data_IF_885033749389
#
_entry.id   IF_885033749389
#
_cell.length_a   1.000
_cell.length_b   1.000
_cell.length_c   1.000
_cell.angle_alpha   90.00
_cell.angle_beta   90.00
_cell.angle_gamma   90.00
#
_symmetry.space_group_name_H-M   'P 1'
#
loop_
_entity.id
_entity.type
_entity.pdbx_description
1 polymer ?
#
# COMPACT_ATOMS: atom_id res chain seq x y z
N UNK A 1 31.14 12.10 -49.31
CA UNK A 1 30.92 12.32 -47.81
C UNK A 1 30.13 11.05 -47.46
N UNK A 2 31.46 10.68 -46.28
CA UNK A 2 31.26 9.59 -45.67
C UNK A 2 30.46 9.86 -43.96
N UNK A 3 29.16 9.67 -43.84
CA UNK A 3 28.09 9.59 -42.88
C UNK A 3 28.91 9.38 -41.59
N UNK A 4 28.80 10.47 -40.93
CA UNK A 4 29.61 9.88 -39.50
C UNK A 4 28.65 8.59 -38.66
N UNK A 5 28.59 7.84 -38.68
CA UNK A 5 27.27 6.95 -37.34
C UNK A 5 28.21 7.51 -36.64
N UNK A 6 27.03 8.29 -35.77
CA UNK A 6 27.37 8.64 -34.58
C UNK A 6 26.97 7.44 -33.28
N UNK A 7 27.94 6.83 -32.88
CA UNK A 7 27.47 5.74 -32.01
C UNK A 7 26.94 6.25 -30.70
N UNK A 8 26.31 5.62 -30.67
CA UNK A 8 25.19 6.11 -29.24
C UNK A 8 26.04 6.24 -27.99
N UNK A 9 26.07 7.36 -27.73
CA UNK A 9 26.66 7.50 -26.27
C UNK A 9 25.86 6.76 -24.96
N UNK A 10 27.03 5.76 -24.22
CA UNK A 10 26.83 4.87 -23.37
C UNK A 10 25.44 5.90 -22.05
N UNK A 11 24.41 5.97 -22.49
CA UNK A 11 23.52 6.20 -21.62
C UNK A 11 23.63 6.46 -19.80
N UNK A 12 24.50 7.28 -19.36
CA UNK A 12 24.70 7.01 -18.04
C UNK A 12 23.06 6.87 -17.28
N UNK A 13 22.87 6.04 -16.07
CA UNK A 13 22.01 6.32 -15.23
C UNK A 13 22.13 7.26 -13.79
N UNK A 14 20.76 7.15 -13.40
CA UNK A 14 20.80 8.15 -12.31
C UNK A 14 21.95 7.47 -10.79
N UNK A 15 22.75 8.03 -10.23
CA UNK A 15 23.67 7.20 -9.54
C UNK A 15 22.76 6.75 -8.59
N UNK A 16 23.71 5.30 -8.06
CA UNK A 16 22.91 4.36 -7.33
C UNK A 16 23.11 5.05 -5.68
N UNK A 17 24.06 6.18 -5.35
CA UNK A 17 23.93 6.72 -3.94
C UNK A 17 22.48 7.48 -3.87
N UNK A 18 22.23 8.27 -4.76
CA UNK A 18 21.23 8.93 -4.56
C UNK A 18 19.79 8.51 -4.72
N UNK A 19 19.81 7.08 -6.02
CA UNK A 19 18.07 6.06 -5.56
C UNK A 19 18.06 5.05 -4.02
N UNK A 20 18.94 4.75 -3.58
CA UNK A 20 19.50 4.17 -2.50
C UNK A 20 19.30 5.21 -1.49
N UNK A 21 19.50 6.68 -0.83
CA UNK A 21 19.04 7.58 -0.33
C UNK A 21 17.78 7.78 -0.24
N UNK A 22 17.09 7.89 -1.72
CA UNK A 22 16.23 8.05 -1.75
C UNK A 22 15.12 7.07 -1.49
N UNK A 23 15.36 5.96 -1.87
CA UNK A 23 14.80 4.56 -1.46
C UNK A 23 14.44 4.10 -0.06
N UNK A 24 15.30 4.39 0.85
CA UNK A 24 15.70 4.15 2.42
C UNK A 24 14.45 5.11 2.89
N UNK A 25 13.63 6.19 2.11
CA UNK A 25 12.39 6.34 3.23
C UNK A 25 10.91 5.61 2.36
N UNK A 26 11.49 5.43 0.91
CA UNK A 26 10.24 4.25 0.74
C UNK A 26 10.20 2.80 2.09
N UNK A 27 11.54 2.57 2.29
CA UNK A 27 11.64 1.27 3.04
C UNK A 27 10.53 1.88 4.51
N UNK A 28 10.85 3.09 4.74
CA UNK A 28 10.06 3.55 6.00
C UNK A 28 8.67 3.07 6.03
N UNK A 29 7.80 3.80 5.16
CA UNK A 29 6.63 3.59 4.58
C UNK A 29 6.00 2.25 4.76
N UNK A 30 7.28 1.02 3.92
CA UNK A 30 6.82 -0.64 3.93
C UNK A 30 7.19 -1.16 5.01
N UNK A 31 7.78 -0.53 6.34
CA UNK A 31 7.93 -0.63 7.36
C UNK A 31 6.53 -0.42 8.06
N UNK A 32 6.36 0.82 8.50
CA UNK A 32 5.04 1.15 9.15
C UNK A 32 3.97 0.19 8.61
N UNK A 33 3.87 0.34 7.45
CA UNK A 33 2.80 -0.84 6.89
C UNK A 33 2.51 -2.36 7.33
N UNK A 34 3.71 -2.93 7.45
CA UNK A 34 3.72 -4.31 7.46
C UNK A 34 4.35 -4.80 8.54
N UNK A 35 5.01 -3.84 9.80
CA UNK A 35 5.68 -4.73 11.12
C UNK A 35 4.02 -4.69 12.45
N UNK A 36 2.86 -3.73 11.41
CA UNK A 36 1.79 -3.32 12.63
C UNK A 36 0.81 -5.15 12.60
N UNK A 37 0.97 -5.81 11.09
CA UNK A 37 0.06 -7.08 11.24
C UNK A 37 0.48 -7.73 12.20
N UNK A 38 1.78 -8.25 13.21
CA UNK A 38 1.84 -8.61 14.16
C UNK A 38 2.02 -7.95 15.48
N UNK A 39 1.83 -6.99 15.20
CA UNK A 39 1.47 -6.03 16.73
C UNK A 39 0.12 -5.74 17.16
N UNK A 40 -1.01 -6.25 16.14
CA UNK A 40 -2.31 -5.58 16.52
C UNK A 40 -2.80 -6.33 17.90
N UNK A 41 -2.18 -7.55 18.35
CA UNK A 41 -2.53 -8.52 19.53
C UNK A 41 -2.24 -7.92 20.39
N UNK A 42 -0.55 -8.08 20.40
CA UNK A 42 0.07 -6.87 21.61
C UNK A 42 -0.49 -5.34 22.10
N UNK A 43 -0.70 -4.99 21.24
CA UNK A 43 -1.44 -3.57 21.10
C UNK A 43 -2.64 -3.63 21.60
N UNK A 44 -3.69 -4.39 21.02
CA UNK A 44 -4.99 -4.90 21.37
C UNK A 44 -5.00 -5.30 23.40
N UNK A 45 -4.07 -6.19 23.62
CA UNK A 45 -3.66 -6.59 24.96
C UNK A 45 -3.59 -5.50 25.65
N UNK A 46 -2.69 -4.33 25.49
CA UNK A 46 -1.87 -3.62 26.21
C UNK A 46 -2.91 -2.34 26.41
N UNK A 47 -3.86 -2.45 25.65
CA UNK A 47 -4.69 -1.00 25.68
C UNK A 47 -6.30 -1.48 26.37
N UNK A 48 -6.19 -3.00 26.61
CA UNK A 48 -7.61 -4.13 27.25
C UNK A 48 -8.55 -3.82 26.17
N UNK A 49 -8.48 -3.26 24.95
CA UNK A 49 -9.47 -2.98 23.44
C UNK A 49 -8.95 -3.98 22.99
N UNK A 50 -9.90 -4.68 22.21
CA UNK A 50 -10.42 -5.60 20.49
C UNK A 50 -10.90 -4.73 19.94
N UNK A 51 -12.15 -3.53 20.49
CA UNK A 51 -12.55 -2.65 19.31
C UNK A 51 -11.73 -1.77 19.24
N UNK A 52 -11.38 -0.78 18.14
CA UNK A 52 -10.98 0.14 17.80
C UNK A 52 -9.75 -0.41 16.96
N UNK A 53 -8.89 -1.13 16.71
CA UNK A 53 -7.67 -1.91 16.50
C UNK A 53 -7.78 -1.85 14.86
N UNK A 54 -8.59 -2.08 14.66
CA UNK A 54 -9.17 -1.95 13.30
C UNK A 54 -8.81 -0.37 12.70
N UNK A 55 -8.57 0.67 13.34
CA UNK A 55 -8.48 1.68 13.09
C UNK A 55 -7.11 2.68 13.20
N UNK A 56 -5.84 1.38 13.91
CA UNK A 56 -4.70 1.39 13.91
C UNK A 56 -4.13 1.24 12.71
N UNK A 57 -4.49 -0.29 12.00
CA UNK A 57 -4.32 -0.21 10.44
C UNK A 57 -5.12 0.90 9.49
N UNK A 58 -6.30 1.21 9.58
CA UNK A 58 -6.81 2.12 8.71
C UNK A 58 -6.56 3.38 8.60
N UNK A 59 -6.10 4.03 9.92
CA UNK A 59 -5.94 5.46 10.02
C UNK A 59 -4.70 6.15 9.33
N UNK A 60 -3.39 4.84 9.02
CA UNK A 60 -2.19 5.15 7.78
C UNK A 60 -2.45 4.95 6.87
N UNK A 61 -3.46 4.40 6.41
CA UNK A 61 -3.75 3.95 4.70
C UNK A 61 -4.76 5.27 4.52
N UNK A 62 -5.57 5.80 5.34
CA UNK A 62 -6.33 6.47 4.96
C UNK A 62 -5.50 7.64 5.15
N UNK A 63 -4.91 8.07 6.08
CA UNK A 63 -4.02 9.24 5.69
C UNK A 63 -2.93 9.53 4.27
N UNK A 64 -2.31 7.88 4.21
CA UNK A 64 -1.60 7.61 3.15
C UNK A 64 -2.17 7.83 1.91
N UNK A 65 -3.34 7.71 1.54
CA UNK A 65 -4.58 7.45 0.23
C UNK A 65 -4.71 9.13 0.14
N UNK A 66 -4.74 10.03 1.04
CA UNK A 66 -5.45 11.44 0.77
C UNK A 66 -4.04 11.78 0.59
N UNK A 67 -2.91 11.75 1.41
CA UNK A 67 -1.94 12.63 0.87
C UNK A 67 -0.67 12.40 -0.42
N UNK A 68 -0.75 10.88 -0.63
CA UNK A 68 -0.01 10.68 -1.41
C UNK A 68 -0.08 10.99 -2.90
N UNK A 69 -1.25 11.59 -3.32
CA UNK A 69 -1.87 12.16 -4.81
C UNK A 69 -1.09 14.00 -4.42
N UNK A 70 -1.42 14.69 -3.04
CA UNK A 70 -1.30 15.70 -2.83
C UNK A 70 0.33 15.96 -2.69
N UNK A 71 0.93 15.11 -2.13
CA UNK A 71 2.66 15.20 -1.98
C UNK A 71 3.36 15.28 -3.22
N UNK A 72 3.00 14.39 -4.16
CA UNK A 72 3.63 14.68 -5.31
C UNK A 72 3.63 16.19 -5.92
N UNK A 73 2.35 16.84 -5.86
CA UNK A 73 1.91 18.34 -6.60
C UNK A 73 2.98 19.11 -5.26
N UNK A 74 2.96 19.14 -3.81
CA UNK A 74 3.41 19.95 -2.97
C UNK A 74 5.16 19.97 -3.73
N UNK A 75 5.76 18.78 -3.73
CA UNK A 75 7.19 18.42 -3.98
C UNK A 75 7.53 19.32 -5.43
N UNK A 76 6.64 19.37 -6.67
CA UNK A 76 6.99 19.95 -7.77
C UNK A 76 6.96 21.58 -7.66
N UNK A 77 6.50 22.01 -6.65
CA UNK A 77 6.04 23.69 -6.27
C UNK A 77 7.25 23.63 -5.01
N UNK A 78 7.05 23.46 -4.11
CA UNK A 78 7.62 23.79 -2.51
C UNK A 78 9.56 22.78 -2.63
N UNK A 79 9.50 21.92 -3.99
CA UNK A 79 10.60 21.57 -4.00
C UNK A 79 10.59 20.14 -3.37
N UNK A 80 10.65 19.19 -3.97
CA UNK A 80 10.54 17.69 -3.53
C UNK A 80 11.48 17.08 -2.68
N UNK A 81 12.82 17.39 -2.49
CA UNK A 81 13.35 17.35 -1.06
C UNK A 81 13.48 17.59 0.02
N UNK A 82 12.94 19.30 -0.03
CA UNK A 82 12.13 20.09 1.35
C UNK A 82 10.86 18.90 1.59
N UNK A 83 10.06 18.66 0.90
CA UNK A 83 8.82 18.06 1.15
C UNK A 83 9.01 16.40 1.40
N UNK A 84 9.74 15.90 1.05
CA UNK A 84 10.47 14.65 1.49
C UNK A 84 11.06 14.67 3.09
N UNK A 85 12.18 15.95 3.12
CA UNK A 85 12.58 15.76 4.73
C UNK A 85 11.81 16.28 5.78
N UNK A 86 10.71 17.17 5.26
CA UNK A 86 9.63 17.50 5.96
C UNK A 86 9.14 16.26 6.12
N UNK A 87 8.45 15.24 5.33
CA UNK A 87 7.82 14.03 5.55
C UNK A 87 7.98 13.58 6.28
N UNK A 88 9.88 12.93 6.49
CA UNK A 88 10.76 12.23 7.44
C UNK A 88 10.90 13.28 9.15
N UNK A 89 10.54 14.60 8.64
CA UNK A 89 10.16 14.93 10.24
C UNK A 89 8.54 15.02 11.01
N UNK A 90 7.77 14.56 10.13
CA UNK A 90 6.28 13.57 10.35
C UNK A 90 6.63 12.32 10.60
N UNK A 91 7.47 11.35 10.33
CA UNK A 91 7.46 10.21 10.66
C UNK A 91 8.08 10.18 12.10
N UNK A 92 8.92 11.17 12.14
CA UNK A 92 9.78 11.08 13.34
C UNK A 92 9.00 11.52 14.77
N UNK A 93 8.05 12.50 14.42
CA UNK A 93 7.09 13.11 15.22
C UNK A 93 5.59 12.11 15.40
N UNK A 94 5.56 11.59 14.55
CA UNK A 94 4.57 10.36 14.62
C UNK A 94 5.60 9.26 15.47
N UNK A 95 6.05 9.05 15.20
CA UNK A 95 6.73 8.09 15.81
C UNK A 95 7.32 7.98 17.43
N UNK A 96 7.24 9.51 17.53
CA UNK A 96 7.70 9.55 19.33
C UNK A 96 6.35 9.93 19.55
N UNK A 97 5.46 10.31 19.18
CA UNK A 97 3.96 10.35 19.65
C UNK A 97 3.34 8.83 19.96
N UNK A 98 3.46 8.17 18.69
CA UNK A 98 3.16 6.79 18.49
C UNK A 98 3.60 5.50 20.05
N UNK A 99 4.98 5.82 20.11
CA UNK A 99 5.71 5.36 21.49
C UNK A 99 5.24 5.10 22.35
N UNK A 100 5.12 6.88 23.24
CA UNK A 100 4.62 7.25 24.17
C UNK A 100 3.19 7.30 24.18
N UNK A 101 2.05 6.79 23.51
CA UNK A 101 0.79 6.78 23.39
C UNK A 101 0.21 6.06 24.64
N UNK A 102 -0.77 7.20 25.62
CA UNK A 102 -1.34 6.43 26.76
C UNK A 102 -2.80 5.95 26.17
N UNK A 103 -3.09 6.13 25.08
CA UNK A 103 -4.39 5.29 25.00
C UNK A 103 -4.42 5.15 23.56
N UNK A 104 -5.12 4.09 23.06
CA UNK A 104 -5.25 3.89 21.50
C UNK A 104 -5.97 4.87 20.51
N UNK A 105 -6.84 5.96 21.18
CA UNK A 105 -7.28 7.28 20.15
C UNK A 105 -5.89 7.95 20.32
N UNK A 106 -5.06 7.92 20.90
CA UNK A 106 -3.41 8.72 20.65
C UNK A 106 -2.54 8.09 19.69
N UNK A 107 -2.66 6.57 19.61
CA UNK A 107 -1.66 6.21 18.76
C UNK A 107 -2.02 6.31 17.56
N UNK A 108 -3.54 6.01 17.27
CA UNK A 108 -4.08 6.19 16.20
C UNK A 108 -4.40 7.76 15.56
N UNK A 109 -3.73 8.82 16.12
CA UNK A 109 -3.33 10.01 15.93
C UNK A 109 -1.67 10.12 15.59
N UNK A 110 -1.13 9.19 15.75
CA UNK A 110 0.09 8.86 16.04
C UNK A 110 0.17 8.38 14.50
N UNK A 111 -0.34 7.48 14.10
CA UNK A 111 -0.47 6.60 12.98
C UNK A 111 -1.37 7.46 11.49
N UNK A 112 -2.06 8.62 12.29
CA UNK A 112 -2.11 9.68 10.96
C UNK A 112 -0.95 10.27 10.78
N UNK A 113 -0.37 10.71 11.71
CA UNK A 113 1.16 11.43 11.04
C UNK A 113 2.18 10.48 10.78
N UNK A 114 1.81 9.41 11.03
CA UNK A 114 2.95 8.57 10.24
C UNK A 114 2.85 8.36 8.65
N UNK A 115 1.44 8.18 8.24
CA UNK A 115 0.49 8.42 7.24
C UNK A 115 0.36 9.23 6.08
N UNK A 116 0.73 10.44 6.75
CA UNK A 116 1.09 11.81 5.99
C UNK A 116 2.68 11.81 5.72
N UNK A 117 3.61 11.73 6.90
CA UNK A 117 5.04 11.69 6.28
C UNK A 117 5.54 10.19 5.24
N UNK A 118 4.76 9.49 5.55
CA UNK A 118 5.06 8.04 4.83
C UNK A 118 4.79 8.61 3.45
N UNK A 119 3.52 8.53 3.33
CA UNK A 119 2.94 9.38 1.92
C UNK A 119 3.75 10.17 0.90
N UNK A 120 4.44 10.75 1.60
CA UNK A 120 5.61 12.23 0.78
C UNK A 120 6.72 11.69 0.34
N UNK A 121 6.74 10.03 0.51
CA UNK A 121 8.38 9.81 0.40
C UNK A 121 8.43 9.34 -1.42
N UNK A 122 7.45 8.45 -1.53
CA UNK A 122 7.70 7.83 -2.99
C UNK A 122 7.60 8.76 -4.19
N UNK A 123 6.23 9.56 -3.88
CA UNK A 123 6.29 10.43 -4.73
C UNK A 123 6.92 11.76 -5.03
N UNK A 124 7.60 12.09 -3.93
CA UNK A 124 8.93 13.08 -3.71
C UNK A 124 10.39 12.31 -4.18
N UNK A 125 10.41 11.26 -4.06
CA UNK A 125 11.57 10.75 -4.84
C UNK A 125 11.62 10.60 -5.92
N UNK A 126 10.35 10.28 -6.79
CA UNK A 126 10.36 9.93 -7.72
C UNK A 126 10.36 11.35 -8.74
N UNK A 127 10.05 12.43 -8.40
CA UNK A 127 10.84 14.36 -8.69
C UNK A 127 12.22 14.78 -8.91
N UNK A 128 12.27 14.08 -7.50
CA UNK A 128 14.13 13.95 -7.41
C UNK A 128 14.64 13.60 -8.20
N UNK A 129 14.48 12.36 -8.72
CA UNK A 129 15.03 11.40 -10.00
C UNK A 129 15.01 11.80 -11.45
N UNK A 130 13.71 12.21 -11.69
CA UNK A 130 13.11 13.05 -12.94
C UNK A 130 14.15 14.24 -12.76
N UNK A 131 13.84 14.89 -12.02
CA UNK A 131 14.71 16.26 -11.87
C UNK A 131 16.43 16.10 -12.56
N UNK A 132 16.62 15.53 -11.62
CA UNK A 132 18.21 14.95 -11.80
C UNK A 132 18.35 14.17 -13.09
N UNK A 133 17.59 13.10 -13.50
CA UNK A 133 17.92 12.58 -14.91
C UNK A 133 17.24 14.15 -16.22
N UNK A 134 16.91 14.65 -16.15
CA UNK A 134 16.33 15.78 -17.11
C UNK A 134 17.90 16.62 -17.27
N UNK A 135 18.18 16.85 -15.52
CA UNK A 135 19.84 17.85 -15.57
C UNK A 135 20.83 17.22 -16.47
N UNK A 136 20.87 16.15 -15.95
CA UNK A 136 21.75 15.07 -16.08
C UNK A 136 21.76 14.06 -18.05
N UNK A 137 20.54 14.48 -18.31
CA UNK A 137 20.44 13.60 -19.21
C UNK A 137 20.55 11.94 -19.42
N UNK A 138 20.10 11.28 -17.81
CA UNK A 138 20.25 10.35 -17.72
C UNK A 138 19.32 9.53 -17.57
N UNK A 139 19.06 8.06 -17.86
CA UNK A 139 18.11 7.12 -17.89
C UNK A 139 17.58 7.19 -16.40
N UNK A 140 16.08 6.75 -15.98
CA UNK A 140 15.86 6.67 -14.78
C UNK A 140 15.19 5.40 -14.05
N UNK A 141 15.45 4.31 -14.93
CA UNK A 141 14.83 3.33 -14.85
C UNK A 141 15.74 2.46 -13.80
N UNK A 142 16.84 2.29 -13.71
CA UNK A 142 17.62 1.86 -12.84
C UNK A 142 16.96 2.89 -11.30
N UNK A 143 17.17 3.47 -11.23
CA UNK A 143 16.23 4.46 -10.01
C UNK A 143 15.15 4.38 -9.21
N UNK A 144 14.43 4.26 -10.42
CA UNK A 144 12.82 3.37 -10.34
C UNK A 144 12.89 1.94 -9.88
N UNK A 145 13.44 0.99 -10.51
CA UNK A 145 13.82 -0.35 -10.15
C UNK A 145 14.37 0.06 -8.66
N UNK A 146 15.33 0.48 -8.44
CA UNK A 146 15.88 0.61 -6.78
C UNK A 146 15.26 0.87 -5.85
N UNK A 147 14.22 1.84 -5.78
CA UNK A 147 13.12 2.61 -5.17
C UNK A 147 12.26 1.50 -5.01
N UNK A 148 11.77 0.26 -5.85
CA UNK A 148 10.80 -0.77 -5.90
C UNK A 148 11.22 -1.82 -5.09
N UNK A 149 12.70 -2.10 -5.42
CA UNK A 149 13.25 -3.57 -4.32
C UNK A 149 13.38 -3.02 -3.16
N UNK A 150 13.82 -1.36 -3.00
CA UNK A 150 13.70 -1.12 -1.35
C UNK A 150 12.14 -1.36 -0.83
N UNK A 151 11.49 -1.38 -1.38
CA UNK A 151 10.29 -0.91 -0.96
C UNK A 151 9.51 -2.59 -0.55
N UNK A 152 9.79 -2.98 -1.76
CA UNK A 152 8.84 -4.79 -1.90
C UNK A 152 9.91 -5.37 -0.75
N UNK A 153 11.05 -5.62 -0.94
CA UNK A 153 11.76 -6.55 0.10
C UNK A 153 11.46 -6.30 1.25
N UNK A 154 10.95 -4.69 1.73
CA UNK A 154 10.98 -4.60 3.22
C UNK A 154 9.22 -4.79 3.50
N UNK A 155 8.44 -4.28 2.48
CA UNK A 155 6.75 -5.13 2.73
C UNK A 155 7.30 -6.71 2.95
N UNK A 156 8.12 -7.96 2.63
CA UNK A 156 7.59 -9.10 2.48
C UNK A 156 8.56 -9.53 4.04
N UNK A 157 9.44 -8.41 4.57
CA UNK A 157 10.18 -8.59 6.14
C UNK A 157 9.60 -8.46 6.96
N UNK A 158 8.51 -7.15 6.75
CA UNK A 158 8.25 -6.33 8.02
C UNK A 158 7.55 -7.62 9.07
N UNK A 159 6.45 -8.39 8.89
CA UNK A 159 5.82 -9.00 9.92
C UNK A 159 7.47 -9.91 10.51
N UNK A 160 8.03 -10.43 10.25
CA UNK A 160 9.13 -11.03 10.55
C UNK A 160 10.15 -10.01 11.81
N UNK A 161 10.20 -8.73 11.11
CA UNK A 161 10.99 -7.65 11.76
C UNK A 161 10.17 -7.21 13.00
N UNK A 162 8.94 -6.83 12.61
CA UNK A 162 7.73 -6.51 13.63
C UNK A 162 8.03 -7.62 14.57
N UNK A 163 7.89 -8.90 14.07
CA UNK A 163 7.84 -10.42 15.36
C UNK A 163 8.82 -10.27 16.49
N UNK A 164 9.85 -10.07 15.34
CA UNK A 164 11.07 -9.49 16.58
C UNK A 164 11.32 -8.65 17.57
N UNK A 165 10.96 -7.42 16.82
CA UNK A 165 10.96 -6.33 17.49
C UNK A 165 10.13 -6.24 18.59
N UNK A 166 8.79 -6.57 18.35
CA UNK A 166 7.65 -6.85 19.36
C UNK A 166 7.95 -7.91 20.39
N UNK A 167 8.27 -9.05 20.09
CA UNK A 167 8.37 -9.88 20.78
C UNK A 167 10.27 -9.98 22.14
N UNK A 168 10.73 -8.55 21.40
CA UNK A 168 12.15 -8.44 22.18
C UNK A 168 11.78 -7.43 22.80
N UNK A 169 10.79 -6.19 22.58
CA UNK A 169 11.31 -4.92 22.94
C UNK A 169 10.28 -4.21 22.88
N UNK A 170 9.10 -4.86 23.29
CA UNK A 170 7.39 -4.38 23.02
C UNK A 170 6.53 -4.00 21.97
N UNK A 171 5.67 -4.23 22.31
CA UNK A 171 4.81 -3.29 20.71
C UNK A 171 5.43 -1.56 20.08
N UNK A 172 5.73 -1.04 21.02
CA UNK A 172 6.35 0.41 21.11
C UNK A 172 7.37 0.12 19.87
N UNK A 173 8.49 -0.68 19.50
CA UNK A 173 9.20 -1.09 19.38
C UNK A 173 8.73 -1.02 17.79
N UNK A 174 7.82 -0.94 17.27
CA UNK A 174 7.64 -0.70 16.00
C UNK A 174 7.77 0.80 15.65
N UNK A 175 7.15 1.72 16.30
CA UNK A 175 7.21 3.06 16.19
C UNK A 175 8.89 3.67 16.67
N UNK A 176 9.29 3.35 17.56
CA UNK A 176 10.73 4.35 17.99
C UNK A 176 11.74 3.76 17.19
N UNK A 177 11.66 2.43 16.47
CA UNK A 177 12.27 1.84 15.48
C UNK A 177 12.76 2.78 14.43
N UNK A 178 11.71 3.71 13.79
CA UNK A 178 11.62 4.55 13.01
C UNK A 178 12.91 5.56 12.94
N UNK A 179 12.74 6.12 14.27
CA UNK A 179 14.00 6.97 14.41
C UNK A 179 15.31 7.24 14.28
N UNK A 180 16.14 5.95 14.36
CA UNK A 180 17.33 5.92 13.48
C UNK A 180 17.30 5.92 12.31
N UNK A 181 16.23 5.22 11.58
CA UNK A 181 16.28 4.92 10.13
C UNK A 181 16.12 6.85 9.60
N UNK A 182 14.88 7.28 10.28
CA UNK A 182 14.32 8.92 9.46
C UNK A 182 15.75 9.59 9.64
N UNK A 183 16.87 9.64 10.89
CA UNK A 183 17.70 10.30 11.19
C UNK A 183 18.96 9.55 9.86
N UNK A 184 19.29 8.38 9.91
CA UNK A 184 20.20 7.97 8.45
C UNK A 184 19.65 8.47 7.36
N UNK A 185 18.62 8.53 6.71
CA UNK A 185 17.68 8.82 5.52
C UNK A 185 17.81 10.28 5.36
N UNK A 186 17.19 10.81 6.39
CA UNK A 186 17.58 12.46 6.58
C UNK A 186 18.88 12.76 5.96
N UNK A 187 20.05 12.67 6.74
CA UNK A 187 21.32 13.01 6.89
C UNK A 187 21.50 12.84 5.61
N UNK A 188 21.36 11.11 5.08
CA UNK A 188 21.58 10.92 3.37
C UNK A 188 20.92 11.53 2.52
N UNK A 189 19.94 11.93 2.46
CA UNK A 189 19.33 12.44 1.52
C UNK A 189 19.36 13.94 1.62
N UNK A 190 19.82 14.77 2.54
CA UNK A 190 20.60 15.98 2.73
C UNK A 190 21.35 16.38 2.01
N UNK A 191 22.71 14.88 2.02
CA UNK A 191 23.82 15.30 1.18
C UNK A 191 23.51 14.69 -0.33
N UNK A 192 22.71 13.88 -0.54
CA UNK A 192 23.31 13.48 -2.19
C UNK A 192 21.91 13.73 -2.65
N UNK A 193 20.67 14.24 -2.58
CA UNK A 193 19.46 14.99 -3.55
C UNK A 193 20.10 16.36 -3.42
N UNK A 194 20.04 16.51 -4.64
CA UNK A 194 20.67 18.33 -5.71
C UNK A 194 19.61 19.04 -4.41
N UNK A 195 20.02 20.32 -4.59
CA UNK A 195 18.94 21.24 -3.95
C UNK A 195 17.87 21.61 -4.59
N UNK A 196 17.07 22.13 -4.04
CA UNK A 196 15.60 22.40 -4.59
C UNK A 196 15.85 23.65 -5.21
N UNK A 197 14.85 24.54 -6.30
CA UNK A 197 14.64 25.60 -6.71
C UNK A 197 14.58 26.67 -5.49
N UNK A 198 14.06 27.97 -5.54
CA UNK A 198 13.69 29.02 -4.88
C UNK A 198 12.26 28.47 -4.63
N UNK A 199 11.66 29.16 -3.11
CA UNK A 199 10.47 29.38 -2.85
C UNK A 199 9.69 29.86 -3.96
N UNK A 200 8.70 29.53 -3.91
CA UNK A 200 7.44 30.68 -5.26
C UNK A 200 7.13 31.34 -4.01
N UNK A 201 6.88 32.94 -4.34
CA UNK A 201 6.08 34.11 -3.82
C UNK A 201 4.90 33.74 -3.38
N UNK A 202 4.26 34.63 -2.88
CA UNK A 202 3.17 34.39 -1.98
C UNK A 202 1.56 34.13 -2.85
N UNK A 203 2.04 34.77 -4.02
CA UNK A 203 0.94 34.73 -5.02
C UNK A 203 0.92 32.79 -5.70
N UNK A 204 2.02 32.82 -5.78
CA UNK A 204 2.39 31.43 -6.27
C UNK A 204 2.41 30.29 -5.14
N UNK A 205 2.44 30.55 -3.90
CA UNK A 205 2.09 29.70 -2.97
C UNK A 205 0.38 29.57 -2.98
N UNK A 206 -0.71 31.10 -3.31
CA UNK A 206 -2.17 30.39 -2.96
C UNK A 206 -2.57 29.95 -4.46
N UNK A 207 -2.30 30.30 -5.78
CA UNK A 207 -2.21 29.25 -6.33
C UNK A 207 -2.10 27.96 -6.69
N UNK A 208 -1.07 27.64 -5.89
CA UNK A 208 -0.43 26.13 -5.70
C UNK A 208 -1.27 25.94 -4.67
N UNK A 209 -1.97 26.19 -2.96
CA UNK A 209 -2.78 25.63 -2.85
C UNK A 209 -3.92 25.03 -3.62
N UNK A 210 -4.32 26.22 -4.19
CA UNK A 210 -5.65 26.08 -5.42
C UNK A 210 -5.59 25.24 -6.16
N UNK A 211 -4.39 24.40 -6.68
CA UNK A 211 -4.40 23.21 -7.71
C UNK A 211 -3.88 22.06 -6.95
N UNK A 212 -3.97 22.11 -5.78
CA UNK A 212 -4.01 20.66 -4.83
C UNK A 212 -5.50 20.35 -4.88
N UNK A 213 -6.60 21.05 -4.84
CA UNK A 213 -7.99 20.35 -4.81
C UNK A 213 -8.29 20.48 -3.45
N UNK A 214 -7.96 21.30 -2.25
CA UNK A 214 -8.83 20.88 -0.81
C UNK A 214 -9.62 20.63 -1.01
N UNK A 215 -10.60 20.89 -1.62
CA UNK A 215 -12.36 20.62 -1.13
C UNK A 215 -12.45 19.30 -1.83
N UNK A 216 -11.71 18.52 -3.05
CA UNK A 216 -11.60 16.97 -3.31
C UNK A 216 -11.06 16.70 -2.28
N UNK A 217 -10.00 16.83 -1.89
CA UNK A 217 -9.12 15.92 -0.65
C UNK A 217 -9.81 16.13 0.29
N UNK A 218 -10.92 17.18 0.69
CA UNK A 218 -11.58 16.81 2.45
C UNK A 218 -12.92 16.17 2.15
N UNK A 219 -13.58 16.12 0.71
CA UNK A 219 -14.61 15.49 0.27
C UNK A 219 -14.17 14.00 0.42
N UNK A 220 -12.79 13.50 -0.43
CA UNK A 220 -12.64 12.04 -0.39
C UNK A 220 -11.87 11.41 1.02
N UNK A 221 -11.41 12.63 1.57
CA UNK A 221 -11.47 12.30 3.33
C UNK A 221 -12.77 11.92 4.21
N UNK A 222 -13.86 12.55 4.14
CA UNK A 222 -14.88 12.70 4.57
C UNK A 222 -15.66 11.38 3.69
N UNK A 223 -15.75 11.16 2.78
CA UNK A 223 -16.51 9.49 2.23
C UNK A 223 -15.42 8.41 2.53
N UNK A 224 -14.32 8.47 2.63
CA UNK A 224 -13.45 7.18 2.97
C UNK A 224 -13.58 7.05 4.60
N UNK A 225 -13.58 7.81 5.19
CA UNK A 225 -13.98 7.96 7.24
C UNK A 225 -15.22 7.40 6.90
N UNK A 226 -16.43 8.07 6.17
CA UNK A 226 -17.41 7.79 6.66
C UNK A 226 -18.17 6.36 6.17
N UNK A 227 -17.29 5.93 5.04
CA UNK A 227 -17.08 4.43 4.44
C UNK A 227 -17.11 3.78 5.56
N UNK A 228 -15.71 3.90 6.08
CA UNK A 228 -14.88 3.25 7.17
C UNK A 228 -16.00 3.12 8.36
N UNK A 229 -16.27 4.16 8.80
CA UNK A 229 -17.53 4.33 10.17
C UNK A 229 -18.91 3.18 9.66
N UNK A 230 -19.11 3.53 8.78
CA UNK A 230 -20.41 2.60 8.45
C UNK A 230 -19.78 1.36 8.37
N UNK A 231 -19.07 0.74 7.94
CA UNK A 231 -18.22 -1.01 7.09
C UNK A 231 -18.28 -1.17 9.12
N UNK A 232 -17.32 -1.09 9.70
CA UNK A 232 -16.85 -1.18 11.05
C UNK A 232 -18.02 -0.97 12.02
N UNK A 233 -18.89 -0.22 11.81
CA UNK A 233 -20.01 -0.22 12.41
C UNK A 233 -20.79 -1.92 12.39
N UNK A 234 -20.48 -2.46 11.23
CA UNK A 234 -21.15 -3.59 10.84
C UNK A 234 -20.99 -4.23 12.23
N UNK A 235 -19.83 -4.22 12.56
CA UNK A 235 -19.12 -5.46 13.40
C UNK A 235 -19.72 -5.44 14.51
N UNK A 236 -20.52 -4.03 15.03
CA UNK A 236 -21.09 -4.23 16.34
C UNK A 236 -22.24 -3.99 16.30
N UNK A 237 -23.27 -3.03 16.09
CA UNK A 237 -23.67 -2.49 16.03
C UNK A 237 -24.34 -1.71 14.47
N UNK A 238 -25.12 -2.30 13.56
CA UNK A 238 -25.33 -1.18 12.24
C UNK A 238 -25.75 0.03 12.52
N UNK A 239 -24.56 1.20 12.21
CA UNK A 239 -25.42 2.27 12.36
C UNK A 239 -25.68 2.68 11.11
N UNK A 240 -26.63 2.10 10.47
CA UNK A 240 -27.53 2.76 9.21
C UNK A 240 -27.61 3.91 8.93
N UNK A 241 -27.78 4.88 9.60
CA UNK A 241 -27.63 6.30 9.42
C UNK A 241 -26.35 6.86 9.17
N UNK A 242 -24.95 6.03 8.85
CA UNK A 242 -24.41 6.71 8.70
C UNK A 242 -24.16 6.19 6.50
N UNK A 243 -24.71 5.70 6.54
CA UNK A 243 -24.82 5.64 4.99
C UNK A 243 -25.12 6.20 3.94
N UNK A 244 -26.72 7.00 4.85
CA UNK A 244 -26.93 8.33 4.12
C UNK A 244 -25.83 9.20 3.66
N UNK A 245 -24.83 9.24 4.94
CA UNK A 245 -23.67 10.09 4.92
C UNK A 245 -22.77 9.79 4.04
N UNK A 246 -22.06 8.45 3.75
CA UNK A 246 -21.70 7.45 2.51
C UNK A 246 -21.81 8.52 1.47
N UNK A 247 -23.23 7.88 1.30
CA UNK A 247 -23.83 8.03 0.15
C UNK A 247 -23.76 9.82 -0.21
N UNK A 248 -23.92 10.68 0.20
CA UNK A 248 -24.04 12.19 0.20
C UNK A 248 -22.66 12.49 -0.22
N UNK A 249 -21.53 12.12 0.53
CA UNK A 249 -19.84 12.55 0.45
C UNK A 249 -19.87 11.62 -0.93
N UNK A 250 -20.14 10.54 -1.50
CA UNK A 250 -19.70 10.03 -2.48
C UNK A 250 -20.43 10.52 -4.17
N UNK A 251 -21.37 11.24 -3.72
CA UNK A 251 -22.04 12.19 -4.46
C UNK A 251 -21.42 13.30 -4.67
N UNK A 252 -21.02 14.13 -3.19
CA UNK A 252 -20.58 15.47 -3.62
C UNK A 252 -19.17 15.50 -4.02
N UNK A 253 -18.32 14.19 -3.94
CA UNK A 253 -17.04 13.71 -4.22
C UNK A 253 -17.14 13.75 -5.83
N UNK A 254 -17.99 12.92 -6.21
CA UNK A 254 -18.11 12.56 -7.86
C UNK A 254 -18.68 14.00 -8.82
N UNK A 255 -19.38 14.81 -8.08
CA UNK A 255 -19.71 15.47 -8.44
C UNK A 255 -19.07 17.03 -8.63
N UNK A 256 -18.28 17.34 -7.49
CA UNK A 256 -16.61 17.94 -7.32
C UNK A 256 -15.80 17.61 -8.68
N UNK A 257 -15.63 16.68 -8.85
CA UNK A 257 -14.38 16.06 -9.54
C UNK A 257 -14.42 16.20 -10.70
N UNK A 258 -16.06 16.21 -11.02
CA UNK A 258 -16.60 16.46 -12.00
C UNK A 258 -16.53 17.65 -13.16
N UNK A 259 -16.63 18.62 -11.98
CA UNK A 259 -16.57 20.21 -12.26
C UNK A 259 -15.28 20.66 -12.16
N UNK A 260 -14.57 20.13 -11.59
CA UNK A 260 -12.95 20.83 -11.26
C UNK A 260 -11.67 20.36 -12.50
N UNK A 261 -11.53 21.45 -12.87
CA UNK A 261 -10.20 21.42 -13.87
C UNK A 261 -8.71 20.56 -13.18
N UNK A 262 -8.91 20.60 -12.10
CA UNK A 262 -7.34 19.84 -11.13
C UNK A 262 -8.26 19.26 -10.68
N UNK A 263 -8.85 18.54 -10.64
CA UNK A 263 -9.59 17.31 -10.05
C UNK A 263 -8.08 16.41 -8.76
N UNK A 264 -8.49 16.17 -8.01
CA UNK A 264 -7.93 15.35 -6.72
C UNK A 264 -7.91 13.66 -7.86
N UNK A 265 -8.64 13.45 -7.67
CA UNK A 265 -8.97 12.05 -8.66
C UNK A 265 -9.77 12.34 -9.90
N UNK A 266 -8.97 11.86 -11.60
CA UNK A 266 -9.82 12.25 -12.26
C UNK A 266 -10.52 11.40 -12.51
N UNK A 267 -12.33 11.13 -12.08
CA UNK A 267 -13.10 10.31 -12.47
C UNK A 267 -13.94 10.18 -13.49
N UNK A 268 -13.17 11.11 -14.94
CA UNK A 268 -13.54 11.31 -15.99
C UNK A 268 -13.02 10.34 -16.80
N UNK A 269 -11.26 10.60 -16.57
CA UNK A 269 -10.49 9.35 -17.15
C UNK A 269 -10.58 7.84 -16.48
N UNK A 270 -10.99 7.55 -15.20
CA UNK A 270 -11.72 6.25 -14.92
C UNK A 270 -12.80 5.62 -15.86
N UNK A 271 -13.35 6.63 -15.80
CA UNK A 271 -15.18 6.16 -16.58
C UNK A 271 -15.01 6.11 -17.78
N UNK A 272 -14.28 6.56 -18.75
CA UNK A 272 -13.67 6.89 -20.05
C UNK A 272 -13.15 5.40 -20.36
N UNK A 273 -12.11 4.95 -19.30
CA UNK A 273 -11.46 3.97 -20.07
C UNK A 273 -11.89 2.69 -19.40
N UNK A 274 -12.68 1.83 -19.78
CA UNK A 274 -13.86 0.75 -19.15
C UNK A 274 -12.47 -0.17 -19.21
N UNK A 275 -10.85 -0.17 -19.56
CA UNK A 275 -10.02 -1.40 -19.58
C UNK A 275 -9.15 -0.90 -17.57
N UNK A 276 -9.00 0.09 -17.75
CA UNK A 276 -8.40 1.10 -16.31
C UNK A 276 -9.85 0.92 -15.26
N UNK A 277 -11.02 0.98 -15.24
CA UNK A 277 -11.90 0.52 -14.52
C UNK A 277 -11.89 -0.69 -13.67
N UNK A 278 -11.86 -1.71 -14.84
CA UNK A 278 -11.83 -2.84 -14.52
C UNK A 278 -10.46 -3.10 -14.04
N UNK A 279 -9.65 -2.66 -14.04
CA UNK A 279 -8.09 -3.26 -13.46
C UNK A 279 -8.38 -2.46 -12.25
N UNK A 280 -8.53 -1.12 -11.55
CA UNK A 280 -8.55 -1.16 -10.68
C UNK A 280 -9.86 -1.36 -9.63
N UNK A 281 -10.97 -2.02 -10.81
CA UNK A 281 -11.66 -3.30 -9.45
C UNK A 281 -11.05 -4.20 -9.35
N UNK A 282 -10.61 -4.91 -10.14
CA UNK A 282 -9.20 -6.05 -9.63
C UNK A 282 -8.38 -5.51 -8.67
N UNK A 283 -7.43 -4.63 -8.92
CA UNK A 283 -6.59 -4.14 -7.59
C UNK A 283 -7.26 -4.38 -6.34
N UNK A 284 -8.44 -3.82 -6.36
CA UNK A 284 -8.85 -3.38 -5.04
C UNK A 284 -9.46 -4.72 -4.43
N UNK A 285 -10.29 -6.13 -5.06
CA UNK A 285 -10.04 -7.07 -4.92
C UNK A 285 -9.40 -8.30 -4.33
N UNK A 286 -8.23 -7.68 -5.18
CA UNK A 286 -6.54 -8.65 -4.78
C UNK A 286 -6.29 -8.13 -3.60
N UNK A 287 -5.99 -6.72 -3.31
CA UNK A 287 -5.52 -6.15 -1.99
C UNK A 287 -6.40 -6.36 -0.82
N UNK A 288 -7.61 -6.20 -1.47
CA UNK A 288 -8.27 -6.75 -0.05
C UNK A 288 -7.91 -8.34 0.70
N UNK A 289 -8.01 -8.74 -0.76
CA UNK A 289 -7.44 -10.41 -0.08
C UNK A 289 -6.19 -10.82 0.17
N UNK A 290 -5.69 -9.87 -0.41
CA UNK A 290 -3.94 -10.02 0.28
C UNK A 290 -4.00 -9.35 1.41
N UNK A 291 -4.54 -8.38 2.18
CA UNK A 291 -4.50 -7.82 3.84
C UNK A 291 -5.19 -8.29 4.45
N UNK A 292 -6.36 -9.47 4.06
CA UNK A 292 -6.81 -10.32 4.86
C UNK A 292 -5.96 -11.27 5.04
N UNK A 293 -5.48 -11.93 3.93
CA UNK A 293 -4.22 -12.60 5.13
C UNK A 293 -3.25 -11.99 5.72
N UNK A 294 -2.30 -11.09 4.81
CA UNK A 294 -1.46 -9.89 5.77
C UNK A 294 -1.60 -9.91 6.91
N UNK A 295 -2.79 -9.51 7.57
CA UNK A 295 -3.30 -8.62 8.70
C UNK A 295 -3.89 -10.15 9.49
N UNK A 296 -4.54 -11.02 8.45
CA UNK A 296 -5.59 -11.58 9.55
C UNK A 296 -4.61 -12.74 9.63
N UNK A 297 -3.91 -13.63 9.52
CA UNK A 297 -3.38 -14.66 9.82
C UNK A 297 -2.84 -14.66 11.08
N UNK A 298 -1.56 -13.62 11.04
CA UNK A 298 -1.10 -13.40 12.18
C UNK A 298 -1.41 -13.26 13.88
N UNK A 299 -2.69 -12.62 13.52
CA UNK A 299 -3.71 -12.34 14.69
C UNK A 299 -3.96 -13.55 14.65
N UNK A 300 -4.70 -14.28 13.81
CA UNK A 300 -5.05 -15.91 14.55
C UNK A 300 -4.22 -16.64 15.18
N UNK A 301 -2.93 -16.81 14.45
CA UNK A 301 -1.60 -17.46 15.37
C UNK A 301 -0.73 -17.17 16.58
N UNK A 302 -1.49 -16.12 16.51
CA UNK A 302 -1.10 -15.45 17.96
C UNK A 302 -2.45 -15.81 18.72
N UNK A 303 -3.44 -15.62 18.57
CA UNK A 303 -4.11 -16.05 19.31
C UNK A 303 -5.07 -17.12 19.66
N UNK A 304 -5.56 -17.76 18.46
CA UNK A 304 -6.28 -19.19 18.56
C UNK A 304 -4.77 -20.43 18.66
N UNK A 305 -3.70 -20.04 18.21
CA UNK A 305 -2.56 -20.96 18.39
C UNK A 305 -1.45 -20.31 19.07
N UNK A 306 -2.29 -19.75 20.40
CA UNK A 306 -0.92 -19.40 21.46
C UNK A 306 0.67 -18.94 20.49
N UNK A 307 0.74 -18.84 19.31
CA UNK A 307 1.97 -18.17 19.02
C UNK A 307 2.91 -17.12 19.31
N UNK A 308 3.94 -17.05 19.89
CA UNK A 308 4.39 -15.61 20.15
C UNK A 308 4.93 -14.58 18.95
N UNK A 309 4.62 -13.47 18.80
CA UNK A 309 4.61 -12.32 18.13
C UNK A 309 6.00 -12.84 17.34
N UNK A 310 6.86 -13.49 17.55
CA UNK A 310 8.13 -13.69 17.34
C UNK A 310 7.77 -15.07 15.72
N UNK A 311 7.56 -15.87 16.62
CA UNK A 311 6.89 -17.10 15.83
C UNK A 311 5.43 -17.09 14.99
N UNK A 312 4.63 -16.13 14.90
CA UNK A 312 4.18 -15.56 13.78
C UNK A 312 4.66 -14.68 12.93
N UNK A 313 5.67 -13.84 13.30
CA UNK A 313 6.46 -13.13 12.07
C UNK A 313 7.02 -14.16 11.45
N UNK A 314 8.11 -14.63 12.20
CA UNK A 314 8.66 -16.07 11.21
C UNK A 314 7.34 -16.93 10.36
N UNK A 315 6.75 -17.17 10.85
CA UNK A 315 5.71 -17.64 10.30
C UNK A 315 5.19 -17.09 8.39
N UNK A 316 5.74 -15.92 8.74
CA UNK A 316 4.76 -15.08 7.55
C UNK A 316 5.62 -14.91 6.20
N UNK A 317 7.21 -15.71 6.53
CA UNK A 317 8.43 -16.43 5.47
C UNK A 317 8.40 -16.82 4.46
N UNK A 318 7.73 -17.47 4.47
CA UNK A 318 6.87 -18.49 3.35
C UNK A 318 6.12 -17.33 2.38
N UNK A 319 5.38 -17.10 3.19
CA UNK A 319 4.20 -16.33 1.86
C UNK A 319 5.16 -14.96 1.19
N UNK A 320 6.21 -14.31 1.72
CA UNK A 320 7.09 -13.24 1.54
C UNK A 320 7.69 -13.97 0.73
N UNK A 321 9.03 -15.11 0.72
CA UNK A 321 10.03 -15.34 0.10
C UNK A 321 8.82 -15.87 -0.96
N UNK A 322 8.18 -16.77 -1.17
CA UNK A 322 7.73 -17.14 -2.74
C UNK A 322 6.66 -16.01 -3.19
N UNK A 323 6.37 -14.79 -2.50
CA UNK A 323 5.70 -13.78 -2.94
C UNK A 323 7.33 -13.20 -4.04
N UNK A 324 8.03 -13.02 -3.79
CA UNK A 324 9.41 -12.63 -4.33
C UNK A 324 9.75 -13.33 -5.26
N UNK A 325 9.66 -14.49 -5.63
CA UNK A 325 9.67 -15.38 -6.27
C UNK A 325 8.82 -15.20 -7.42
N UNK A 326 7.45 -15.59 -6.83
CA UNK A 326 6.16 -15.46 -7.31
C UNK A 326 6.42 -14.10 -8.59
N UNK A 327 6.95 -12.92 -7.95
CA UNK A 327 6.85 -11.82 -8.71
C UNK A 327 8.00 -11.85 -10.16
N UNK A 328 8.99 -12.53 -9.60
CA UNK A 328 10.42 -12.82 -10.44
C UNK A 328 9.87 -13.46 -11.89
N UNK A 329 8.81 -14.72 -11.22
CA UNK A 329 8.36 -15.57 -12.27
C UNK A 329 6.95 -14.96 -12.79
N UNK A 330 6.44 -14.16 -12.71
CA UNK A 330 5.39 -13.07 -13.04
C UNK A 330 5.50 -12.45 -14.41
N UNK A 331 6.88 -11.85 -13.96
CA UNK A 331 7.62 -10.74 -14.93
C UNK A 331 8.01 -12.02 -16.20
N UNK A 332 8.41 -13.07 -15.99
CA UNK A 332 8.84 -14.02 -17.45
C UNK A 332 7.72 -14.50 -17.85
N UNK A 333 6.60 -15.03 -17.37
CA UNK A 333 5.30 -15.24 -17.64
C UNK A 333 4.80 -14.32 -18.63
N UNK A 334 4.43 -12.72 -17.84
CA UNK A 334 3.81 -12.27 -18.84
C UNK A 334 4.64 -11.29 -20.06
N UNK A 335 5.48 -11.65 -19.94
CA UNK A 335 6.26 -11.12 -21.52
C UNK A 335 6.53 -12.37 -21.97
N UNK A 336 6.07 -13.73 -21.64
CA UNK A 336 6.23 -14.61 -22.50
C UNK A 336 4.39 -14.99 -23.12
N UNK A 337 3.33 -14.79 -22.23
CA UNK A 337 2.17 -15.21 -22.39
C UNK A 337 1.43 -14.35 -22.02
N UNK A 338 1.77 -12.61 -21.76
CA UNK A 338 0.61 -11.83 -21.32
C UNK A 338 -0.14 -11.45 -20.15
N UNK A 339 -0.46 -10.77 -19.98
CA UNK A 339 -1.28 -10.28 -18.96
C UNK A 339 -2.64 -11.52 -18.47
N UNK A 340 -3.24 -12.00 -19.34
CA UNK A 340 -4.23 -13.54 -19.15
C UNK A 340 -3.33 -14.13 -18.32
N UNK A 341 -2.82 -14.55 -18.94
CA UNK A 341 -2.29 -15.68 -18.22
C UNK A 341 -1.57 -15.54 -16.62
N UNK A 342 -1.05 -14.46 -16.84
CA UNK A 342 -0.15 -13.92 -15.45
C UNK A 342 -1.09 -13.95 -14.46
N UNK A 343 -2.81 -13.48 -14.98
CA UNK A 343 -3.67 -13.07 -13.62
C UNK A 343 -3.89 -14.38 -13.78
N UNK A 344 -4.63 -15.35 -14.60
CA UNK A 344 -4.84 -16.45 -14.39
C UNK A 344 -4.20 -17.61 -13.18
N UNK A 345 -2.88 -17.76 -13.06
CA UNK A 345 -2.15 -18.00 -12.50
C UNK A 345 -2.77 -17.05 -10.90
N UNK A 346 -2.28 -15.90 -10.49
CA UNK A 346 -2.74 -15.38 -9.44
C UNK A 346 -4.02 -15.73 -8.89
N UNK A 347 -4.99 -15.21 -9.71
CA UNK A 347 -6.22 -15.24 -9.05
C UNK A 347 -6.43 -17.27 -8.68
N UNK A 348 -6.24 -17.89 -9.40
CA UNK A 348 -6.12 -19.00 -9.17
C UNK A 348 -5.50 -19.55 -8.00
N UNK A 349 -4.48 -18.86 -7.73
CA UNK A 349 -3.46 -19.67 -6.18
C UNK A 349 -4.74 -18.77 -5.32
N UNK A 350 -5.19 -17.32 -5.32
CA UNK A 350 -5.71 -16.99 -4.65
C UNK A 350 -7.19 -17.76 -4.21
N UNK A 351 -7.98 -17.88 -4.93
CA UNK A 351 -9.08 -18.67 -4.60
C UNK A 351 -8.70 -20.26 -4.19
N UNK A 352 -7.70 -20.87 -4.50
CA UNK A 352 -6.80 -22.05 -3.92
C UNK A 352 -6.46 -21.73 -3.01
N UNK A 353 -5.73 -20.35 -2.33
CA UNK A 353 -5.29 -20.38 -0.96
C UNK A 353 -6.60 -19.53 0.07
N UNK A 354 -7.52 -19.56 -0.63
CA UNK A 354 -8.46 -19.38 0.46
C UNK A 354 -9.57 -20.51 0.44
N UNK A 355 -9.57 -20.90 -0.19
CA UNK A 355 -10.40 -22.54 0.37
C UNK A 355 -9.49 -23.36 1.07
N UNK A 356 -7.93 -23.33 0.89
CA UNK A 356 -7.22 -23.99 2.19
C UNK A 356 -7.53 -23.32 3.66
N UNK A 357 -7.34 -22.18 3.48
CA UNK A 357 -7.75 -21.04 4.75
C UNK A 357 -8.92 -21.82 5.77
N UNK A 358 -10.10 -21.95 4.44
CA UNK A 358 -11.19 -22.41 4.91
C UNK A 358 -11.90 -23.34 5.50
N UNK A 359 -11.04 -24.41 4.99
CA UNK A 359 -11.30 -25.66 4.96
C UNK A 359 -10.47 -26.61 5.68
N UNK A 360 -9.28 -26.56 5.90
CA UNK A 360 -7.86 -27.51 5.81
C UNK A 360 -6.99 -26.54 7.40
N UNK A 361 -7.28 -25.18 7.20
CA UNK A 361 -6.24 -24.48 8.61
C UNK A 361 -6.92 -24.58 9.52
N UNK A 362 -6.87 -24.65 10.54
CA UNK A 362 -6.99 -24.65 11.83
C UNK A 362 -6.14 -24.66 13.28
N UNK A 363 -6.37 -24.53 14.67
CA UNK A 363 -5.58 -24.34 15.31
C UNK A 363 -4.74 -26.04 15.82
N UNK A 364 -5.57 -26.79 14.96
CA UNK A 364 -5.05 -28.67 15.17
C UNK A 364 -4.32 -28.56 13.93
N UNK A 365 -4.08 -28.01 12.94
CA UNK A 365 -3.47 -28.06 11.48
C UNK A 365 -1.50 -28.45 11.96
N UNK A 366 -1.27 -29.50 11.87
CA UNK A 366 0.20 -29.35 11.48
C UNK A 366 1.00 -28.67 11.05
N UNK A 367 2.05 -28.15 11.76
CA UNK A 367 3.17 -26.82 11.50
C UNK A 367 3.53 -26.82 9.94
N UNK A 368 4.03 -27.58 9.50
CA UNK A 368 4.45 -28.51 8.20
C UNK A 368 3.29 -27.67 6.95
N UNK A 369 2.01 -28.51 7.30
CA UNK A 369 0.84 -28.61 6.28
C UNK A 369 0.62 -26.90 6.30
N UNK A 370 0.78 -25.70 7.32
CA UNK A 370 0.39 -24.72 7.54
C UNK A 370 1.85 -23.62 6.84
N UNK A 371 2.69 -24.27 6.84
CA UNK A 371 4.13 -23.53 6.02
C UNK A 371 3.58 -24.07 4.29
N UNK A 372 3.08 -25.29 4.32
CA UNK A 372 2.65 -25.12 2.91
C UNK A 372 1.73 -24.23 2.36
N UNK A 373 0.55 -24.11 3.08
CA UNK A 373 -0.44 -23.37 2.68
C UNK A 373 -0.19 -22.02 2.98
N UNK A 374 1.06 -21.11 3.76
CA UNK A 374 1.42 -19.99 3.52
C UNK A 374 2.42 -20.01 2.52
N UNK A 375 3.13 -20.71 1.76
CA UNK A 375 3.84 -20.77 0.77
C UNK A 375 2.79 -20.71 -0.71
N UNK A 376 1.66 -21.54 -0.29
CA UNK A 376 0.56 -20.83 -2.12
C UNK A 376 0.15 -19.41 -1.65
N UNK A 377 0.25 -19.14 -0.59
CA UNK A 377 -0.57 -17.57 -0.15
C UNK A 377 0.32 -16.71 -0.66
N UNK A 378 1.76 -16.69 -0.83
CA UNK A 378 2.50 -16.02 -1.97
C UNK A 378 2.38 -15.79 -2.89
N UNK A 379 1.98 -16.35 -3.95
CA UNK A 379 1.52 -16.96 -4.72
C UNK A 379 1.38 -15.28 -5.96
N UNK A 380 0.03 -15.30 -5.23
CA UNK A 380 -1.05 -14.53 -5.26
C UNK A 380 -0.42 -13.14 -5.58
N UNK A 381 0.20 -12.42 -4.06
CA UNK A 381 0.41 -11.10 -4.42
C UNK A 381 1.92 -11.20 -5.92
N UNK A 382 2.96 -11.61 -6.09
CA UNK A 382 3.55 -11.88 -7.34
C UNK A 382 3.11 -11.82 -8.44
N UNK A 383 1.90 -12.88 -8.61
CA UNK A 383 1.37 -12.75 -9.83
C UNK A 383 0.32 -11.36 -10.34
N UNK A 384 -0.62 -11.11 -9.25
CA UNK A 384 -1.91 -10.25 -9.43
C UNK A 384 -0.82 -8.88 -9.43
N UNK A 385 0.34 -8.54 -8.69
CA UNK A 385 0.41 -7.21 -8.68
C UNK A 385 1.14 -6.94 -10.04
N UNK A 386 2.14 -8.01 -10.48
CA UNK A 386 2.67 -7.51 -12.09
C UNK A 386 1.75 -7.73 -12.88
N UNK A 387 1.07 -8.94 -13.16
CA UNK A 387 -0.22 -8.45 -14.10
C UNK A 387 -1.12 -6.89 -14.08
N UNK A 388 -1.49 -6.50 -12.71
CA UNK A 388 -2.42 -5.58 -13.04
C UNK A 388 -1.61 -4.52 -12.53
N UNK A 389 -0.62 -4.06 -12.54
CA UNK A 389 0.34 -3.05 -12.80
C UNK A 389 0.95 -2.95 -14.31
N UNK A 390 1.46 -3.91 -15.34
CA UNK A 390 1.96 -3.94 -15.88
C UNK A 390 0.50 -3.77 -17.42
N UNK A 391 -0.73 -3.77 -16.95
CA UNK A 391 -2.24 -3.89 -17.38
C UNK A 391 -2.65 -2.32 -17.46
N UNK A 392 -1.99 -1.35 -16.58
CA UNK A 392 -2.24 -0.18 -16.32
C UNK A 392 -1.03 0.52 -17.04
N UNK A 393 -0.06 0.31 -17.11
CA UNK A 393 0.91 0.71 -17.83
C UNK A 393 -0.17 0.70 -19.39
N UNK A 394 -0.24 -0.71 -20.14
CA UNK A 394 -0.92 -1.17 -21.11
C UNK A 394 -2.14 -0.18 -21.84
N UNK A 395 -3.15 0.16 -20.83
CA UNK A 395 -4.25 0.71 -21.19
C UNK A 395 -4.28 2.36 -20.71
N UNK A 396 -3.25 2.72 -20.08
CA UNK A 396 -3.13 4.44 -20.46
C UNK A 396 -2.21 4.65 -21.30
N UNK A 397 -2.28 6.13 -21.36
CA UNK A 397 -0.94 6.95 -22.24
C UNK A 397 -0.26 7.59 -21.58
N UNK A 398 0.74 7.72 -22.30
CA UNK A 398 2.02 8.34 -22.15
C UNK A 398 1.83 9.61 -20.99
N UNK A 399 1.10 10.38 -21.05
CA UNK A 399 0.35 11.37 -20.45
C UNK A 399 -0.37 11.11 -19.40
N UNK A 400 -1.14 10.26 -18.99
CA UNK A 400 -2.26 9.62 -18.19
C UNK A 400 -1.42 8.85 -17.38
N UNK A 401 -0.69 8.30 -17.59
CA UNK A 401 -0.14 6.63 -16.97
C UNK A 401 0.72 7.23 -15.50
N UNK A 402 1.21 8.73 -15.13
CA UNK A 402 1.55 8.90 -13.54
C UNK A 402 0.31 9.34 -13.09
N UNK A 403 -1.05 9.28 -13.33
CA UNK A 403 -2.83 9.74 -12.45
C UNK A 403 -2.71 8.09 -12.77
N UNK A 404 -3.15 7.29 -13.44
CA UNK A 404 -3.11 5.71 -13.34
C UNK A 404 -2.30 5.05 -11.99
N UNK A 405 -1.05 5.16 -12.02
CA UNK A 405 -0.21 4.73 -11.29
C UNK A 405 -0.67 5.58 -9.61
N UNK A 406 -0.87 6.64 -9.67
CA UNK A 406 -1.46 7.13 -8.65
C UNK A 406 -3.10 6.82 -8.03
N UNK A 407 -3.66 6.59 -8.87
CA UNK A 407 -4.83 5.87 -8.55
C UNK A 407 -4.72 4.16 -8.37
N UNK A 408 -3.87 3.70 -8.86
CA UNK A 408 -3.42 2.22 -8.73
C UNK A 408 -3.18 2.23 -7.13
N UNK A 409 -2.13 2.96 -6.73
CA UNK A 409 -1.68 2.95 -5.21
C UNK A 409 -2.65 3.37 -4.47
N UNK A 410 -3.56 4.57 -4.48
CA UNK A 410 -4.53 4.44 -3.39
C UNK A 410 -5.82 3.57 -3.39
N UNK A 411 -5.82 2.86 -4.58
CA UNK A 411 -6.58 1.50 -4.72
C UNK A 411 -6.65 0.68 -3.82
N UNK A 412 -5.01 0.43 -3.74
CA UNK A 412 -4.25 -0.54 -2.75
C UNK A 412 -4.60 -0.08 -1.00
N UNK A 413 -4.11 1.04 -1.03
CA UNK A 413 -4.35 1.20 0.67
C UNK A 413 -6.34 1.61 0.71
N UNK A 414 -7.20 1.45 -0.61
CA UNK A 414 -8.69 1.38 -0.21
C UNK A 414 -8.53 -0.13 0.37
N UNK A 415 -7.79 -1.08 -0.26
CA UNK A 415 -8.17 -2.15 -0.05
C UNK A 415 -7.63 -2.79 0.99
N UNK A 416 -6.63 -2.27 1.93
CA UNK A 416 -6.07 -2.32 2.96
C UNK A 416 -7.04 -1.85 4.09
N UNK A 417 -7.74 -1.22 3.95
CA UNK A 417 -8.82 -0.48 4.50
C UNK A 417 -9.76 -1.36 4.85
N UNK A 418 -10.46 -2.35 3.48
CA UNK A 418 -11.73 -2.93 3.30
C UNK A 418 -11.27 -4.27 3.78
N UNK A 419 -9.42 -4.31 4.15
CA UNK A 419 -9.25 -5.63 4.62
C UNK A 419 -9.65 -6.06 6.31
N UNK A 420 -9.18 -4.69 6.83
CA UNK A 420 -9.19 -4.48 8.12
C UNK A 420 -10.72 -4.37 8.47
N UNK A 421 -11.76 -3.67 7.58
CA UNK A 421 -13.77 -3.95 7.96
C UNK A 421 -13.51 -6.09 8.03
N UNK A 422 -13.20 -6.36 6.70
CA UNK A 422 -13.46 -7.52 6.75
C UNK A 422 -12.83 -8.67 7.64
N UNK A 423 -11.72 -8.57 8.59
CA UNK A 423 -10.70 -9.13 9.35
C UNK A 423 -12.46 -8.74 10.68
N UNK A 424 -12.32 -7.57 10.79
CA UNK A 424 -13.22 -6.92 12.04
C UNK A 424 -14.34 -7.77 12.24
N UNK A 425 -15.27 -7.95 10.57
CA UNK A 425 -16.30 -8.45 11.13
C UNK A 425 -16.41 -10.18 11.06
N UNK A 426 -14.92 -11.34 10.71
CA UNK A 426 -14.83 -12.52 10.43
C UNK A 426 -14.75 -12.99 11.26
N UNK A 427 -13.59 -12.25 12.39
CA UNK A 427 -12.91 -12.30 13.62
C UNK A 427 -13.73 -12.14 14.39
N UNK A 428 -15.23 -11.63 14.74
CA UNK A 428 -16.21 -10.61 15.42
C UNK A 428 -16.13 -11.45 16.51
N UNK A 429 -15.61 -10.71 17.88
CA UNK A 429 -15.84 -11.47 19.45
C UNK A 429 -14.49 -12.09 19.78
N UNK A 430 -14.19 -13.32 18.78
CA UNK A 430 -13.27 -14.08 19.38
C UNK A 430 -12.36 -14.05 17.64
N UNK A 431 -11.08 -14.04 17.80
CA UNK A 431 -10.27 -14.51 17.01
C UNK A 431 -9.89 -16.33 17.30
N UNK A 432 -10.65 -16.72 16.33
CA UNK A 432 -10.75 -18.49 16.70
C UNK A 432 -10.68 -19.12 15.34
N UNK A 433 -11.03 -20.31 15.18
CA UNK A 433 -10.68 -21.29 13.68
C UNK A 433 -12.18 -21.31 13.05
N UNK A 434 -12.85 -20.61 13.41
CA UNK A 434 -14.42 -20.33 12.99
C UNK A 434 -14.42 -18.34 12.19
N UNK A 435 -13.76 -17.53 12.64
CA UNK A 435 -13.15 -16.71 12.32
C UNK A 435 -12.28 -16.37 11.37
N UNK A 436 -11.34 -16.98 11.11
CA UNK A 436 -10.42 -17.64 10.11
C UNK A 436 -10.88 -18.24 9.10
N UNK A 437 -11.85 -19.15 8.97
CA UNK A 437 -12.81 -19.56 8.59
C UNK A 437 -13.52 -19.34 7.40
N UNK A 438 -14.12 -18.33 8.04
CA UNK A 438 -15.19 -17.26 7.16
C UNK A 438 -14.09 -15.88 6.14
N UNK A 439 -13.01 -15.94 7.15
CA UNK A 439 -12.09 -14.86 6.39
C UNK A 439 -11.63 -15.43 5.33
N UNK A 440 -11.57 -16.88 5.04
CA UNK A 440 -10.95 -17.75 4.41
C UNK A 440 -11.55 -17.66 3.06
N UNK A 441 -13.32 -18.35 3.76
CA UNK A 441 -14.46 -18.18 2.39
C UNK A 441 -14.37 -16.96 1.65
N UNK A 442 -14.24 -15.70 2.22
CA UNK A 442 -14.14 -14.42 2.12
C UNK A 442 -13.42 -14.27 0.56
N UNK A 443 -11.92 -14.65 1.32
CA UNK A 443 -10.57 -14.83 0.28
C UNK A 443 -11.01 -15.55 -0.80
N UNK A 444 -11.73 -16.74 -0.72
CA UNK A 444 -12.05 -17.78 -1.69
C UNK A 444 -13.43 -17.21 -2.69
N UNK A 445 -14.23 -16.29 -2.08
CA UNK A 445 -15.38 -15.91 -3.10
C UNK A 445 -14.35 -14.58 -3.74
N UNK A 446 -13.93 -14.08 -3.07
CA UNK A 446 -12.77 -12.69 -4.17
C UNK A 446 -11.88 -13.57 -5.24
N UNK A 447 -11.54 -14.88 -4.93
CA UNK A 447 -10.74 -15.73 -5.93
C UNK A 447 -10.99 -15.86 -6.78
N UNK A 448 -12.11 -16.62 -6.95
CA UNK A 448 -12.90 -17.07 -7.65
C UNK A 448 -13.86 -16.22 -9.07
N UNK A 449 -14.20 -14.96 -8.00
CA UNK A 449 -14.99 -13.51 -9.08
C UNK A 449 -13.90 -13.08 -9.55
N UNK A 450 -12.87 -13.03 -8.98
CA UNK A 450 -11.70 -12.77 -9.62
C UNK A 450 -10.98 -13.81 -11.36
N UNK A 451 -11.24 -14.75 -10.55
CA UNK A 451 -10.50 -16.00 -11.46
C UNK A 451 -11.66 -15.54 -12.92
N UNK A 452 -13.26 -15.93 -12.30
CA UNK A 452 -13.95 -15.97 -13.21
C UNK A 452 -14.15 -14.64 -14.35
N UNK A 453 -13.72 -13.50 -13.78
CA UNK A 453 -13.21 -12.18 -14.45
C UNK A 453 -12.14 -12.08 -15.07
N UNK A 454 -11.36 -12.76 -15.12
CA UNK A 454 -10.08 -12.96 -15.89
C UNK A 454 -10.51 -13.85 -17.53
N UNK A 455 -11.23 -14.99 -16.88
CA UNK A 455 -11.72 -16.28 -17.91
C UNK A 455 -12.78 -15.79 -18.81
N UNK A 456 -13.49 -14.39 -18.70
CA UNK A 456 -14.46 -14.07 -19.07
C UNK A 456 -13.93 -12.63 -20.09
N UNK A 457 -12.87 -12.38 -19.17
CA UNK A 457 -13.07 -10.99 -20.03
C UNK A 457 -12.20 -10.54 -21.48
N UNK A 458 -12.65 -10.08 -22.35
CA UNK A 458 -12.70 -10.07 -23.55
C UNK A 458 -11.43 -8.89 -23.76
N UNK A 459 -10.93 -7.76 -23.25
CA UNK A 459 -9.82 -7.09 -22.97
C UNK A 459 -8.77 -7.76 -22.57
N UNK A 460 -8.67 -8.82 -21.90
CA UNK A 460 -7.23 -9.71 -22.01
C UNK A 460 -7.25 -10.46 -22.79
N UNK A 461 -8.34 -11.10 -23.98
CA UNK A 461 -7.78 -12.02 -25.10
C UNK A 461 -7.21 -11.61 -26.02
N UNK A 462 -7.24 -10.60 -26.73
CA UNK A 462 -6.79 -9.14 -27.08
C UNK A 462 -5.40 -8.79 -27.25
N UNK A 463 -4.81 -8.76 -26.52
CA UNK A 463 -3.41 -9.04 -26.00
C UNK A 463 -2.33 -9.89 -25.51
#
# INVERSE_FOLDING_TARGET
MTAVVETPTPHTSVPLKLSLALGSGTVLQALNSSMIAVAIVPIATYFGSSSGTAWVISALYIATAVTAPAAGRLGSILGAKRVYLAGLGLIAAGSILGSLAPSLGWLIAARILLGIGTATQYPNAMTVIREYADRHRTQTRSAIATLTICAQSVVALGPTLGGLLVGTLGWQSIMWVNLPLVVVTAVWVFFAAPSDSALPDRAGAAALFKSLDPLGIGLFLALTTSTMLFLLSLAEHAKWYLLPSTAFFAFLFVWWERRTASAFIDVRAVARNRALSMTLGRTLLTYTAFYCIFFGLPQWLQVARGMSPISAGLFMLPVAAIGIFATMSASRVYGKFGARITLLIGTAALAVGGILIAFVESSSTPLVALLLIAAILGIPNGFNNMGNQNLINSVTTSADVGTAIGLYRTIQYIGANLAAVVIELTMRGTIDDAGLHRTGETIAVIGIALLVGVVFSRTLRSR
#
